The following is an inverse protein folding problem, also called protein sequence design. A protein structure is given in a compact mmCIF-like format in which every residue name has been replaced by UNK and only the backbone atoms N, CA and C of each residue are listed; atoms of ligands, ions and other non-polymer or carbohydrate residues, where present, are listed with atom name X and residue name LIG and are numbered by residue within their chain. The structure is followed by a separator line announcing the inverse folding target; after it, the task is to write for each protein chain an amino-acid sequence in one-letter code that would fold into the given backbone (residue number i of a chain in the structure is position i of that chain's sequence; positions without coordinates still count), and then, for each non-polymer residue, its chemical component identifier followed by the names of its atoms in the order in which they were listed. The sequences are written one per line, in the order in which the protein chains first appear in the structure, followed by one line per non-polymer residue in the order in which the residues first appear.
data_IF_166064708765
#
_entry.id   IF_166064708765
#
_cell.length_a   1.000
_cell.length_b   1.000
_cell.length_c   1.000
_cell.angle_alpha   90.00
_cell.angle_beta   90.00
_cell.angle_gamma   90.00
#
_symmetry.space_group_name_H-M   'P 1'
#
loop_
_entity.id
_entity.type
_entity.pdbx_description
1 polymer ?
#
# COMPACT_ATOMS: atom_id res chain seq x y z
N UNK A 1 -17.86 -3.74 21.68
CA UNK A 1 -16.84 -3.45 21.35
C UNK A 1 -16.58 -3.34 19.88
N UNK A 2 -15.90 -1.96 19.81
CA UNK A 2 -15.61 -1.62 18.02
C UNK A 2 -14.69 -2.48 17.64
N UNK A 3 -15.01 -3.52 16.75
CA UNK A 3 -13.75 -4.26 16.03
C UNK A 3 -12.74 -2.81 15.80
N UNK A 4 -11.35 -3.56 15.52
CA UNK A 4 -10.23 -2.58 15.74
C UNK A 4 -10.48 -2.92 13.61
N UNK A 5 -9.91 -1.38 13.68
CA UNK A 5 -10.13 -1.11 12.05
C UNK A 5 -9.21 -2.65 11.51
N UNK A 6 -9.97 -3.22 10.01
CA UNK A 6 -8.91 -3.53 9.31
C UNK A 6 -8.60 -3.11 8.15
N UNK A 7 -6.91 -2.83 8.09
CA UNK A 7 -6.55 -2.62 7.17
C UNK A 7 -6.13 -3.65 5.80
N UNK A 8 -6.59 -3.36 4.44
CA UNK A 8 -5.83 -4.31 3.66
C UNK A 8 -5.28 -3.14 2.28
N UNK A 9 -4.33 -3.84 1.77
CA UNK A 9 -3.52 -3.23 0.29
C UNK A 9 -3.52 -4.41 -0.18
N UNK A 10 -3.57 -4.01 -1.93
CA UNK A 10 -3.25 -4.27 -3.18
C UNK A 10 -2.75 -3.47 -4.10
N UNK A 11 -1.96 -4.21 -4.76
CA UNK A 11 -1.46 -3.60 -5.97
C UNK A 11 -1.66 -3.85 -6.90
N UNK A 12 -2.33 -3.10 -8.22
CA UNK A 12 -2.73 -3.18 -9.82
C UNK A 12 -1.35 -2.92 -10.48
N UNK A 13 -1.34 -3.31 -11.77
CA UNK A 13 -0.12 -3.05 -12.44
C UNK A 13 -0.93 -1.98 -13.18
N UNK A 14 -0.32 -0.85 -13.38
CA UNK A 14 -0.76 0.60 -14.58
C UNK A 14 -0.13 0.83 -15.24
N UNK A 15 0.32 0.73 -15.95
CA UNK A 15 1.18 0.88 -17.13
C UNK A 15 2.72 1.17 -17.26
N UNK A 16 3.12 1.92 -16.54
CA UNK A 16 4.44 2.07 -15.81
C UNK A 16 4.60 2.65 -14.34
N UNK A 17 3.28 2.40 -13.09
CA UNK A 17 3.34 2.82 -12.36
C UNK A 17 2.63 1.62 -11.60
N UNK A 18 2.77 1.41 -10.28
CA UNK A 18 2.13 0.02 -9.13
C UNK A 18 1.16 0.80 -8.67
N UNK A 19 0.02 0.84 -9.58
CA UNK A 19 -1.30 1.81 -8.50
C UNK A 19 -1.31 0.69 -7.27
N UNK A 20 -0.97 1.28 -5.97
CA UNK A 20 -1.27 0.76 -4.82
C UNK A 20 -2.71 1.58 -3.98
N UNK A 21 -3.69 0.42 -3.66
CA UNK A 21 -4.86 0.48 -3.10
C UNK A 21 -4.74 0.13 -1.70
N UNK A 22 -5.29 1.17 -0.73
CA UNK A 22 -5.35 1.00 0.60
C UNK A 22 -6.72 0.74 0.99
N UNK A 23 -7.13 0.00 1.83
CA UNK A 23 -8.80 -0.10 2.22
C UNK A 23 -8.62 -0.30 3.93
N UNK A 24 -9.16 0.68 4.49
CA UNK A 24 -9.45 0.69 5.60
C UNK A 24 -10.81 0.80 5.67
N UNK A 25 -11.07 -0.69 6.34
CA UNK A 25 -12.60 -0.98 7.18
C UNK A 25 -12.64 -0.73 8.47
N UNK A 26 -13.52 0.74 8.11
CA UNK A 26 -13.64 1.10 10.22
C UNK A 26 -15.22 0.34 10.61
N UNK A 27 -15.98 -0.17 10.15
CA UNK A 27 -17.16 -0.68 10.22
C UNK A 27 -17.43 -1.70 9.18
N UNK A 28 -18.33 -2.89 9.43
CA UNK A 28 -18.56 -3.85 8.28
C UNK A 28 -18.64 -2.81 7.27
N UNK A 29 -19.47 -2.36 7.37
CA UNK A 29 -20.40 -1.36 5.90
C UNK A 29 -19.41 0.09 5.84
N UNK A 30 -18.83 0.13 6.52
CA UNK A 30 -17.51 1.55 6.47
C UNK A 30 -16.40 0.90 5.79
N UNK A 31 -16.15 1.16 4.65
CA UNK A 31 -14.73 0.90 3.92
C UNK A 31 -14.32 2.39 3.35
N UNK A 32 -13.06 3.46 3.62
CA UNK A 32 -12.80 3.93 3.27
C UNK A 32 -11.44 3.70 2.17
N UNK A 33 -11.52 3.64 1.19
CA UNK A 33 -10.22 3.51 0.14
C UNK A 33 -9.63 4.91 -0.19
N UNK A 34 -8.31 3.89 -0.18
CA UNK A 34 -6.97 5.40 -0.60
C UNK A 34 -5.83 4.77 -1.51
N UNK A 35 -5.45 5.73 -2.78
CA UNK A 35 -5.10 5.20 -3.75
C UNK A 35 -3.92 5.84 -4.02
N UNK A 36 -2.71 5.23 -4.60
CA UNK A 36 -1.46 5.60 -5.04
C UNK A 36 -0.85 5.54 -6.36
N UNK A 37 -0.76 6.13 -7.07
CA UNK A 37 0.12 5.67 -8.32
C UNK A 37 1.92 5.74 -7.88
N UNK A 38 2.65 4.80 -7.81
CA UNK A 38 3.81 4.63 -6.96
C UNK A 38 4.86 4.18 -8.75
N UNK A 39 5.83 4.53 -9.17
CA UNK A 39 6.57 4.34 -9.77
C UNK A 39 7.43 3.03 -9.50
N UNK A 40 7.29 2.21 -10.68
CA UNK A 40 8.02 1.24 -10.66
C UNK A 40 9.58 1.31 -10.47
N UNK A 41 10.24 2.14 -11.16
CA UNK A 41 11.36 2.50 -10.81
C UNK A 41 12.13 2.94 -9.73
N UNK A 42 11.20 3.92 -8.97
CA UNK A 42 11.51 4.32 -7.57
C UNK A 42 11.22 3.28 -6.60
N UNK A 43 10.27 2.29 -6.85
CA UNK A 43 10.31 0.73 -5.67
C UNK A 43 11.71 0.28 -5.66
N UNK A 44 11.80 0.18 -7.33
CA UNK A 44 13.12 -0.85 -7.42
C UNK A 44 13.88 -0.30 -7.52
N UNK A 45 14.26 0.48 -6.94
CA UNK A 45 15.66 1.56 -6.43
C UNK A 45 15.46 1.65 -4.90
N UNK A 46 14.18 1.81 -4.20
CA UNK A 46 14.29 1.57 -2.91
C UNK A 46 14.15 0.30 -2.12
N UNK A 47 13.14 -1.03 -2.58
CA UNK A 47 12.80 -2.14 -2.15
C UNK A 47 11.93 -2.06 -1.30
N UNK A 48 11.15 -2.98 -1.01
CA UNK A 48 9.86 -3.51 -0.79
C UNK A 48 9.72 -2.63 0.83
N UNK A 49 10.62 -2.65 1.78
CA UNK A 49 10.53 -1.96 2.89
C UNK A 49 10.42 -0.88 3.18
N UNK A 50 11.10 -0.52 2.30
CA UNK A 50 11.49 1.02 2.47
C UNK A 50 9.96 1.83 1.75
N UNK A 51 9.88 1.11 0.63
CA UNK A 51 8.46 1.53 0.16
C UNK A 51 7.21 1.53 0.80
N UNK A 52 7.22 0.39 1.32
CA UNK A 52 6.14 0.53 2.69
C UNK A 52 6.02 1.27 3.50
N UNK A 53 7.61 1.66 4.01
CA UNK A 53 7.36 2.98 5.46
C UNK A 53 6.94 4.33 4.58
N UNK A 54 7.49 4.24 3.15
CA UNK A 54 7.59 5.42 2.89
C UNK A 54 5.97 5.54 2.73
N UNK A 55 5.25 4.96 2.09
CA UNK A 55 3.86 5.26 1.45
C UNK A 55 2.88 5.35 2.66
N UNK A 56 2.94 4.55 4.34
CA UNK A 56 2.67 4.39 5.24
C UNK A 56 2.76 6.15 5.90
N UNK A 57 4.14 6.70 5.65
CA UNK A 57 4.18 7.71 6.09
C UNK A 57 3.56 9.09 4.79
N UNK A 58 3.41 8.25 4.01
CA UNK A 58 2.40 9.43 2.75
C UNK A 58 0.90 9.56 3.15
N UNK A 59 0.33 8.06 3.76
CA UNK A 59 -0.85 7.84 3.86
C UNK A 59 -1.45 8.75 5.46
N UNK A 60 -0.44 8.89 6.24
CA UNK A 60 -0.15 9.24 7.62
C UNK A 60 -0.10 11.00 7.60
N UNK A 61 0.47 11.51 6.43
CA UNK A 61 0.73 12.67 6.09
C UNK A 61 -0.52 13.43 5.59
N UNK A 62 -1.45 12.47 4.66
CA UNK A 62 -2.81 12.94 3.60
C UNK A 62 -3.75 12.62 4.62
N UNK A 63 -4.17 11.67 5.52
CA UNK A 63 -4.90 11.22 6.32
C UNK A 63 -4.31 10.78 7.69
N UNK A 64 -4.37 12.24 8.76
CA UNK A 64 -3.36 11.87 10.04
C UNK A 64 -4.60 10.89 11.11
N UNK A 65 -5.75 11.26 10.88
CA UNK A 65 -6.70 10.76 11.31
C UNK A 65 -7.37 9.06 11.11
N UNK A 66 -7.15 8.92 9.80
CA UNK A 66 -7.64 7.54 9.87
C UNK A 66 -6.61 6.67 9.93
N UNK A 67 -5.46 7.12 10.00
CA UNK A 67 -3.88 6.47 9.89
C UNK A 67 -3.81 6.35 11.56
N UNK A 68 -4.22 7.10 12.91
CA UNK A 68 -4.37 6.85 13.65
C UNK A 68 -5.09 5.87 14.19
N UNK A 69 -6.26 5.93 13.81
CA UNK A 69 -7.65 4.71 13.93
C UNK A 69 -7.29 3.44 13.65
N UNK A 70 -6.70 3.38 12.26
CA UNK A 70 -6.27 2.32 11.16
C UNK A 70 -4.61 1.45 11.91
N UNK A 71 -4.49 2.25 12.84
CA UNK A 71 -2.32 2.00 13.49
C UNK A 71 -1.62 1.84 12.28
N UNK A 72 -0.39 2.97 12.28
CA UNK A 72 0.46 2.89 11.43
C UNK A 72 1.28 1.83 11.00
N UNK A 73 1.27 0.91 12.14
CA UNK A 73 2.27 -0.97 11.76
C UNK A 73 0.94 -1.06 11.15
N UNK A 74 -0.55 -1.54 11.48
CA UNK A 74 -1.04 -2.38 10.43
C UNK A 74 -1.14 -1.95 8.86
N UNK A 75 -1.02 -0.24 9.15
CA UNK A 75 -1.17 0.14 7.53
C UNK A 75 0.46 -0.30 6.82
N UNK A 76 1.53 0.12 7.71
CA UNK A 76 2.72 -0.63 7.00
C UNK A 76 2.92 -2.06 6.54
N UNK A 77 2.57 -2.79 7.47
CA UNK A 77 2.51 -4.28 7.51
C UNK A 77 1.18 -4.30 6.34
N UNK A 78 0.63 -4.20 6.05
CA UNK A 78 -0.85 -4.33 4.65
C UNK A 78 -0.02 -4.17 3.54
N UNK A 79 0.93 -2.53 3.11
CA UNK A 79 1.58 -2.58 2.19
C UNK A 79 2.80 -3.09 1.63
N UNK A 80 3.51 -3.42 3.27
CA UNK A 80 4.31 -4.59 3.32
C UNK A 80 4.46 -5.85 2.17
N UNK A 81 3.35 -6.81 2.93
CA UNK A 81 2.58 -7.63 2.30
C UNK A 81 1.95 -7.43 0.84
N UNK A 82 0.84 -6.41 0.31
CA UNK A 82 1.09 -6.17 -0.93
C UNK A 82 2.00 -6.10 -1.44
N UNK A 83 3.19 -5.54 -1.70
CA UNK A 83 4.05 -5.57 -2.20
C UNK A 83 5.16 -6.46 -2.57
N UNK A 84 5.15 -7.48 -1.53
CA UNK A 84 5.63 -8.59 -1.54
C UNK A 84 5.06 -9.37 -2.12
N UNK A 85 3.85 -9.61 -2.04
CA UNK A 85 3.19 -10.91 -2.70
C UNK A 85 2.97 -10.05 -4.65
N UNK A 86 3.05 -9.06 -4.84
CA UNK A 86 3.16 -8.19 -6.17
C UNK A 86 4.62 -8.85 -7.14
N UNK A 87 5.51 -8.51 -6.18
CA UNK A 87 6.73 -8.72 -6.37
C UNK A 87 7.03 -10.02 -6.76
N UNK A 88 6.48 -11.23 -5.99
CA UNK A 88 6.33 -12.58 -6.00
C UNK A 88 5.64 -12.82 -7.43
N UNK A 89 4.70 -12.39 -7.68
CA UNK A 89 3.85 -12.83 -8.43
C UNK A 89 3.65 -12.17 -10.16
N UNK A 90 4.23 -10.87 -10.04
CA UNK A 90 3.97 -10.58 -11.17
C UNK A 90 6.07 -9.66 -11.35
N UNK A 91 6.99 -10.72 -10.88
CA UNK A 91 8.15 -10.92 -10.85
C UNK A 91 8.96 -10.45 -12.47
N UNK A 92 9.24 -9.13 -12.30
CA UNK A 92 10.55 -8.59 -13.25
C UNK A 92 9.97 -8.78 -14.64
N UNK A 93 8.89 -8.66 -15.11
CA UNK A 93 8.47 -8.00 -16.49
C UNK A 93 9.36 -6.71 -16.79
N UNK A 94 9.99 -5.85 -16.09
CA UNK A 94 9.48 -4.63 -16.09
C UNK A 94 10.94 -3.88 -16.39
N UNK A 95 12.22 -4.46 -16.15
CA UNK A 95 13.18 -4.24 -16.50
C UNK A 95 13.68 -5.01 -18.16
N UNK A 96 12.86 -5.44 -19.04
CA UNK A 96 12.92 -5.98 -19.77
C UNK A 96 12.25 -5.02 -21.14
N UNK A 97 12.17 -4.06 -20.35
CA UNK A 97 11.66 -2.92 -21.63
C UNK A 97 11.61 -1.39 -21.67
N UNK A 98 13.09 -1.44 -21.54
CA UNK A 98 13.80 -0.23 -21.46
C UNK A 98 15.01 -0.68 -22.91
#
# INVERSE_FOLDING_TARGET
MMASPRVRALVETSKSVAEIRLLVQLAPDVVVPWRWDLPYLLWAAWGTERTARWLADQFHQHDGELSRLAGGEAVCQALRRALEVHHRFFRVAWLASL
#
